data_IF_004690525345
#
_entry.id   IF_004690525345
#
_cell.length_a   1.000
_cell.length_b   1.000
_cell.length_c   1.000
_cell.angle_alpha   90.00
_cell.angle_beta   90.00
_cell.angle_gamma   90.00
#
_symmetry.space_group_name_H-M   'P 1'
#
loop_
_entity.id
_entity.type
_entity.pdbx_description
1 polymer ?
#
# COMPACT_ATOMS: atom_id res chain seq x y z
N UNK A 1 -52.38 -36.14 -14.82
CA UNK A 1 -53.20 -35.71 -13.37
C UNK A 1 -52.71 -34.08 -13.17
N UNK A 2 -52.99 -33.23 -14.16
CA UNK A 2 -54.41 -32.36 -13.45
C UNK A 2 -54.14 -31.76 -12.05
N UNK A 3 -53.93 -30.84 -11.20
CA UNK A 3 -54.81 -29.84 -11.04
C UNK A 3 -54.57 -28.75 -10.05
N UNK A 4 -54.16 -28.04 -9.57
CA UNK A 4 -54.58 -26.85 -10.13
C UNK A 4 -54.36 -25.34 -9.07
N UNK A 5 -54.12 -24.07 -9.87
CA UNK A 5 -53.54 -22.76 -9.71
C UNK A 5 -55.08 -22.36 -8.83
N UNK A 6 -54.28 -21.75 -7.24
CA UNK A 6 -55.33 -20.48 -6.84
C UNK A 6 -54.68 -19.38 -6.27
N UNK A 7 -54.77 -18.32 -7.26
CA UNK A 7 -54.65 -16.83 -7.03
C UNK A 7 -55.38 -16.17 -5.97
N UNK A 8 -54.93 -15.30 -4.70
CA UNK A 8 -55.97 -14.83 -4.04
C UNK A 8 -55.83 -13.41 -4.15
N UNK A 9 -56.25 -12.37 -5.22
CA UNK A 9 -56.15 -11.17 -4.62
C UNK A 9 -56.67 -10.53 -3.83
N UNK A 10 -56.29 -9.57 -3.16
CA UNK A 10 -57.17 -8.21 -2.27
C UNK A 10 -57.01 -7.55 -1.28
N UNK A 11 -56.37 -6.83 -0.71
CA UNK A 11 -56.99 -5.14 -0.39
C UNK A 11 -56.24 -4.26 -0.61
N UNK A 12 -56.64 -3.51 -1.18
CA UNK A 12 -55.98 -2.23 -0.67
C UNK A 12 -57.08 -1.32 0.23
N UNK A 13 -56.56 -0.68 1.52
CA UNK A 13 -56.27 0.18 2.40
C UNK A 13 -55.70 1.12 2.84
N UNK A 14 -56.52 2.60 2.17
CA UNK A 14 -56.06 3.71 2.24
C UNK A 14 -56.27 4.28 3.44
N UNK A 15 -55.48 4.78 4.38
CA UNK A 15 -55.89 5.95 4.97
C UNK A 15 -55.22 7.33 5.27
N UNK A 16 -56.33 7.96 4.98
CA UNK A 16 -56.05 9.51 4.73
C UNK A 16 -55.10 10.61 6.06
N UNK A 17 -54.88 11.42 5.66
CA UNK A 17 -54.32 12.75 6.46
C UNK A 17 -55.01 12.97 7.23
N UNK A 18 -53.87 13.09 8.37
CA UNK A 18 -54.27 14.16 9.69
C UNK A 18 -53.28 14.90 9.51
N UNK A 19 -53.27 16.30 9.07
CA UNK A 19 -52.14 17.40 9.07
C UNK A 19 -52.92 17.92 10.79
N UNK A 20 -51.93 18.11 12.10
CA UNK A 20 -51.94 19.33 12.65
C UNK A 20 -50.67 19.80 12.26
N UNK A 21 -51.22 21.20 12.52
CA UNK A 21 -50.60 21.62 12.20
C UNK A 21 -50.27 22.50 13.76
N UNK A 22 -48.56 22.38 14.52
CA UNK A 22 -48.36 23.44 15.53
C UNK A 22 -47.23 24.24 15.29
N UNK A 23 -48.02 25.53 15.01
CA UNK A 23 -47.03 26.70 14.79
C UNK A 23 -45.95 26.89 16.09
N UNK A 24 -45.02 26.82 16.04
CA UNK A 24 -43.92 27.82 17.17
C UNK A 24 -43.14 28.89 16.18
N UNK A 25 -43.30 29.75 16.76
CA UNK A 25 -42.70 30.71 16.60
C UNK A 25 -41.31 30.65 16.93
N UNK A 26 -40.19 30.30 16.29
CA UNK A 26 -38.60 30.16 16.73
C UNK A 26 -38.66 31.27 15.79
N UNK A 27 -37.47 31.89 16.84
CA UNK A 27 -36.94 33.36 16.10
C UNK A 27 -35.75 32.93 15.21
N UNK A 28 -35.40 33.85 14.27
CA UNK A 28 -34.79 33.38 13.40
C UNK A 28 -33.48 33.83 13.62
N UNK A 29 -32.49 32.73 13.83
CA UNK A 29 -30.90 32.63 14.16
C UNK A 29 -30.50 32.84 12.86
N UNK A 30 -29.54 33.72 12.55
CA UNK A 30 -29.06 33.83 11.56
C UNK A 30 -27.64 32.46 11.29
N UNK A 31 -28.21 31.79 9.99
CA UNK A 31 -27.51 30.66 10.13
C UNK A 31 -26.04 31.05 9.22
N UNK A 32 -24.96 31.07 10.92
CA UNK A 32 -23.93 31.40 9.88
C UNK A 32 -23.33 30.14 9.21
N UNK A 33 -23.00 30.22 8.03
CA UNK A 33 -22.10 29.40 7.97
C UNK A 33 -20.61 29.06 7.97
N UNK A 34 -20.82 28.48 9.41
CA UNK A 34 -19.51 28.02 9.87
C UNK A 34 -18.68 26.83 8.56
N UNK A 35 -18.37 27.43 7.77
CA UNK A 35 -17.29 26.41 6.92
C UNK A 35 -16.23 25.54 8.35
N UNK A 36 -16.53 24.30 8.80
CA UNK A 36 -15.44 23.40 9.45
C UNK A 36 -14.15 23.66 8.88
N UNK A 37 -14.02 24.64 9.24
CA UNK A 37 -12.16 24.41 8.92
C UNK A 37 -11.53 23.51 9.94
N UNK A 38 -11.49 22.50 9.55
CA UNK A 38 -10.70 21.23 10.34
C UNK A 38 -9.55 21.36 10.45
N UNK A 39 -9.06 22.11 11.63
CA UNK A 39 -8.03 22.78 12.64
C UNK A 39 -6.64 21.91 11.72
N UNK A 40 -5.95 22.30 10.51
CA UNK A 40 -4.55 21.40 10.30
C UNK A 40 -3.54 20.97 11.39
N UNK A 41 -3.66 20.17 11.93
CA UNK A 41 -2.69 19.71 13.26
C UNK A 41 -1.36 20.23 12.88
N UNK A 42 -0.96 21.22 13.45
CA UNK A 42 0.47 21.55 13.29
C UNK A 42 1.30 20.56 13.04
N UNK A 43 2.07 20.20 11.85
CA UNK A 43 3.14 19.06 12.16
C UNK A 43 3.88 18.64 13.72
N UNK A 44 4.22 17.39 14.31
CA UNK A 44 5.32 17.59 15.56
C UNK A 44 6.16 17.05 14.99
N UNK A 45 6.96 17.61 14.31
CA UNK A 45 8.22 16.58 13.32
C UNK A 45 8.99 17.65 13.06
N UNK A 46 10.51 16.58 12.10
CA UNK A 46 11.06 17.44 11.31
C UNK A 46 9.86 17.70 10.53
N UNK A 47 10.47 19.10 8.95
CA UNK A 47 9.77 19.04 7.66
C UNK A 47 10.14 17.68 6.92
N UNK A 48 9.78 16.74 6.22
CA UNK A 48 9.93 15.96 5.06
C UNK A 48 10.45 16.72 4.47
N UNK A 49 11.50 15.49 3.78
CA UNK A 49 12.37 16.24 2.67
C UNK A 49 12.22 15.60 1.41
N UNK A 50 11.06 16.58 0.62
CA UNK A 50 10.88 15.91 -0.73
C UNK A 50 12.00 15.49 -1.74
N UNK A 51 12.62 16.40 -1.89
CA UNK A 51 14.08 15.95 -2.51
C UNK A 51 14.61 14.84 -2.27
N UNK A 52 14.89 14.42 -0.85
CA UNK A 52 15.72 13.67 -0.59
C UNK A 52 14.55 12.33 -1.03
N UNK A 53 13.49 12.37 -0.65
CA UNK A 53 12.45 10.89 -1.17
C UNK A 53 12.56 11.10 -2.83
N UNK A 54 12.40 11.73 -3.54
CA UNK A 54 12.95 12.09 -4.94
C UNK A 54 13.92 11.38 -5.25
N UNK A 55 15.16 12.30 -4.78
CA UNK A 55 16.70 11.28 -5.07
C UNK A 55 16.52 9.88 -4.60
N UNK A 56 15.94 9.03 -3.96
CA UNK A 56 15.94 7.80 -3.61
C UNK A 56 14.54 7.20 -4.82
N UNK A 57 14.08 8.07 -4.99
CA UNK A 57 13.33 7.30 -6.04
C UNK A 57 14.22 7.09 -7.34
N UNK A 58 14.75 8.46 -7.79
CA UNK A 58 15.79 8.09 -9.05
C UNK A 58 16.66 7.33 -8.60
N UNK A 59 17.80 7.22 -7.07
CA UNK A 59 18.67 5.57 -7.51
C UNK A 59 18.17 4.32 -7.48
N UNK A 60 16.55 4.16 -6.98
CA UNK A 60 15.72 2.54 -7.39
C UNK A 60 15.93 2.67 -8.75
N UNK A 61 15.45 3.97 -9.18
CA UNK A 61 15.13 3.87 -11.25
C UNK A 61 16.90 3.57 -12.06
N UNK A 62 17.39 4.20 -11.66
CA UNK A 62 19.18 3.84 -11.89
C UNK A 62 19.50 2.47 -11.90
N UNK A 63 19.40 1.55 -11.21
CA UNK A 63 19.21 -0.06 -11.60
C UNK A 63 18.83 -0.58 -12.69
N UNK A 64 17.94 -0.05 -12.87
CA UNK A 64 16.64 -0.40 -14.07
C UNK A 64 15.28 -1.02 -13.32
N UNK A 65 14.48 -1.86 -14.33
CA UNK A 65 13.59 -2.21 -13.81
C UNK A 65 13.81 -3.25 -12.96
N UNK A 66 13.17 -3.10 -11.42
CA UNK A 66 13.44 -4.28 -10.53
C UNK A 66 12.96 -5.51 -10.39
N UNK A 67 12.72 -5.97 -11.98
CA UNK A 67 11.77 -7.72 -11.88
C UNK A 67 12.71 -8.93 -11.04
N UNK A 68 11.57 -9.53 -10.49
CA UNK A 68 12.26 -10.38 -10.43
C UNK A 68 13.04 -11.24 -10.80
N UNK A 69 14.21 -12.15 -10.04
CA UNK A 69 15.40 -12.86 -10.51
C UNK A 69 16.58 -11.85 -11.45
N UNK A 70 16.28 -10.66 -11.75
CA UNK A 70 17.06 -10.03 -12.57
C UNK A 70 18.37 -9.49 -11.62
N UNK A 71 19.37 -8.90 -12.65
CA UNK A 71 20.35 -8.03 -11.64
C UNK A 71 20.38 -7.38 -11.06
N UNK A 72 19.03 -6.07 -11.58
CA UNK A 72 19.30 -5.03 -10.95
C UNK A 72 17.71 -4.89 -9.80
N UNK A 73 17.11 -6.16 -9.74
CA UNK A 73 16.39 -6.57 -8.56
C UNK A 73 17.47 -7.00 -7.71
N UNK A 74 18.71 -7.62 -7.76
CA UNK A 74 19.09 -8.25 -6.82
C UNK A 74 20.08 -6.73 -6.14
N UNK A 75 20.88 -5.88 -7.19
CA UNK A 75 21.93 -4.90 -6.69
C UNK A 75 20.75 -3.51 -6.26
N UNK A 76 19.45 -4.02 -6.25
CA UNK A 76 18.45 -2.19 -5.49
C UNK A 76 18.16 -3.14 -4.57
N UNK A 77 17.69 -4.53 -4.23
CA UNK A 77 17.04 -5.07 -2.95
C UNK A 77 18.60 -4.95 -1.64
N UNK A 78 19.97 -5.32 -2.19
CA UNK A 78 21.19 -4.51 -1.55
C UNK A 78 21.71 -3.48 -0.76
N UNK A 79 20.92 -2.38 -1.80
CA UNK A 79 21.14 -1.03 -1.67
C UNK A 79 20.20 -0.86 -0.78
N UNK A 80 18.70 -1.29 -0.92
CA UNK A 80 17.57 -0.68 0.21
C UNK A 80 18.25 -1.37 1.69
N UNK A 81 18.63 -2.43 1.47
CA UNK A 81 19.10 -3.11 2.85
C UNK A 81 19.99 -1.92 3.48
N UNK A 82 21.14 -1.77 3.00
CA UNK A 82 22.39 -0.78 3.17
C UNK A 82 22.07 0.58 3.31
N UNK A 83 21.20 1.11 2.81
CA UNK A 83 20.31 2.14 3.45
C UNK A 83 19.63 2.50 4.86
N UNK A 84 18.90 1.41 4.50
CA UNK A 84 18.44 1.23 6.24
C UNK A 84 19.23 0.84 7.28
N UNK A 85 20.78 0.30 7.26
CA UNK A 85 21.69 -0.08 8.06
C UNK A 85 22.12 1.23 8.20
N UNK A 86 22.54 2.02 6.92
CA UNK A 86 22.80 3.44 7.03
C UNK A 86 22.19 4.13 8.52
N UNK A 87 21.07 4.21 7.99
CA UNK A 87 20.00 4.75 9.24
C UNK A 87 19.74 4.47 10.17
N UNK A 88 20.42 3.40 11.30
CA UNK A 88 20.12 2.82 12.08
C UNK A 88 19.37 1.77 12.54
N UNK A 89 18.47 1.35 11.11
CA UNK A 89 17.99 0.37 11.50
C UNK A 89 18.29 -1.04 11.76
N UNK A 90 17.63 -2.07 11.97
CA UNK A 90 18.08 -3.51 12.72
C UNK A 90 17.53 -3.84 11.13
N UNK A 91 18.20 -4.34 10.24
CA UNK A 91 17.65 -5.04 9.44
C UNK A 91 17.99 -6.75 9.17
N UNK A 92 17.11 -7.47 8.97
CA UNK A 92 16.30 -8.48 8.49
C UNK A 92 15.51 -8.63 6.79
N UNK A 93 16.65 -9.53 6.56
CA UNK A 93 16.04 -9.85 4.78
C UNK A 93 15.29 -11.81 5.13
N UNK A 94 14.20 -11.63 5.13
CA UNK A 94 12.90 -12.78 4.79
C UNK A 94 13.34 -13.02 3.25
N UNK A 95 13.69 -14.20 3.20
CA UNK A 95 14.26 -15.21 2.07
C UNK A 95 12.84 -16.07 1.56
N UNK A 96 12.57 -15.95 0.63
CA UNK A 96 11.78 -17.22 0.02
C UNK A 96 11.84 -17.35 -1.65
N UNK A 97 11.75 -18.94 -2.00
CA UNK A 97 11.27 -19.31 -3.22
C UNK A 97 9.65 -19.13 -3.25
N UNK A 98 9.50 -18.16 -4.28
CA UNK A 98 7.74 -18.18 -4.35
C UNK A 98 7.10 -18.87 -5.50
N UNK A 99 6.04 -19.21 -5.86
CA UNK A 99 5.64 -20.00 -6.96
C UNK A 99 4.64 -19.01 -7.41
N UNK A 100 5.18 -18.34 -8.17
CA UNK A 100 3.99 -17.42 -9.57
C UNK A 100 2.82 -18.15 -10.09
N UNK A 101 2.06 -17.50 -10.62
CA UNK A 101 0.75 -18.24 -11.34
C UNK A 101 1.23 -19.39 -12.63
N UNK A 102 2.62 -18.96 -13.24
CA UNK A 102 2.54 -20.09 -13.73
C UNK A 102 3.43 -21.20 -14.03
N UNK A 103 4.14 -21.23 -12.17
CA UNK A 103 4.76 -22.11 -11.83
C UNK A 103 6.30 -21.67 -11.90
N UNK A 104 6.55 -20.31 -12.45
CA UNK A 104 7.67 -19.28 -12.14
C UNK A 104 8.21 -19.52 -10.54
N UNK A 105 9.55 -20.10 -10.09
CA UNK A 105 10.35 -19.47 -8.81
C UNK A 105 10.24 -18.44 -9.09
N UNK A 106 10.13 -17.17 -8.32
CA UNK A 106 10.41 -15.71 -7.45
C UNK A 106 11.16 -16.28 -6.60
N UNK A 107 12.74 -15.53 -6.68
CA UNK A 107 13.96 -15.40 -5.79
C UNK A 107 13.16 -14.25 -4.77
N UNK A 108 12.20 -14.66 -3.77
CA UNK A 108 11.64 -13.47 -3.17
C UNK A 108 12.69 -12.92 -1.76
N UNK A 109 12.71 -11.76 -1.28
CA UNK A 109 13.58 -10.97 -0.14
C UNK A 109 12.62 -9.84 0.33
N UNK A 110 11.65 -10.32 0.77
CA UNK A 110 11.04 -9.17 1.94
C UNK A 110 12.16 -8.47 2.95
N UNK A 111 12.33 -6.91 2.68
CA UNK A 111 13.40 -6.59 3.77
C UNK A 111 12.82 -6.09 4.78
N UNK A 112 13.01 -6.31 5.52
CA UNK A 112 12.24 -6.14 7.19
C UNK A 112 13.47 -4.98 8.22
N UNK A 113 13.35 -3.52 8.06
CA UNK A 113 13.86 -3.03 8.84
C UNK A 113 13.15 -2.28 9.73
N UNK A 114 13.95 -2.29 11.31
CA UNK A 114 13.72 -1.93 12.62
C UNK A 114 13.99 -0.57 13.13
N UNK A 115 13.38 -0.05 13.36
CA UNK A 115 13.96 1.21 14.02
C UNK A 115 13.63 1.24 15.51
N UNK A 116 14.07 1.45 16.52
CA UNK A 116 13.78 1.37 17.70
C UNK A 116 13.32 -0.23 18.31
N UNK A 117 14.29 -1.00 17.93
CA UNK A 117 13.84 -2.63 17.42
C UNK A 117 13.72 -2.83 18.99
N UNK A 118 13.89 -2.80 20.37
CA UNK A 118 13.41 -3.00 22.06
C UNK A 118 12.33 -2.17 22.18
N UNK A 119 11.30 -1.76 21.21
CA UNK A 119 10.34 -0.58 21.28
C UNK A 119 9.14 -1.90 21.86
N UNK A 120 8.37 -1.42 22.93
CA UNK A 120 7.06 -2.66 23.08
C UNK A 120 5.67 -2.06 22.12
N UNK A 121 5.58 -0.43 21.44
CA UNK A 121 4.56 -0.44 21.03
C UNK A 121 5.47 0.02 19.42
N UNK A 122 4.79 -0.82 18.54
CA UNK A 122 5.29 -0.52 17.20
C UNK A 122 4.35 -0.36 16.30
N UNK A 123 4.82 0.24 15.12
CA UNK A 123 3.67 0.62 14.11
C UNK A 123 4.48 0.42 12.60
N UNK A 124 3.99 0.01 11.78
CA UNK A 124 4.12 -0.48 9.97
C UNK A 124 4.21 0.57 9.52
N UNK A 125 5.52 0.10 8.63
CA UNK A 125 4.77 1.26 7.47
C UNK A 125 5.62 0.66 6.54
N UNK A 126 5.20 0.00 5.60
CA UNK A 126 5.49 -0.45 4.28
C UNK A 126 5.49 -0.43 2.88
N UNK A 127 5.58 -0.88 2.09
CA UNK A 127 5.69 -0.86 0.50
C UNK A 127 6.16 -1.68 -0.32
N UNK A 128 5.78 -1.77 -1.44
CA UNK A 128 6.63 -3.03 -2.27
C UNK A 128 7.87 -2.36 -2.92
N UNK A 129 8.44 -3.07 -3.45
CA UNK A 129 9.69 -2.54 -4.12
C UNK A 129 10.55 -3.09 -5.50
N UNK A 130 9.76 -4.24 -5.78
CA UNK A 130 9.97 -5.02 -7.23
C UNK A 130 9.14 -4.37 -8.07
N UNK A 131 9.57 -4.40 -9.41
CA UNK A 131 8.53 -4.00 -10.83
C UNK A 131 8.13 -4.43 -11.83
N UNK A 132 6.65 -4.38 -11.70
CA UNK A 132 6.42 -5.84 -12.99
C UNK A 132 7.06 -5.74 -13.93
N UNK A 133 7.07 -7.14 -14.53
CA UNK A 133 7.90 -7.37 -15.72
C UNK A 133 7.40 -7.18 -17.18
N UNK A 134 6.09 -6.60 -17.35
CA UNK A 134 5.77 -6.22 -18.61
C UNK A 134 4.75 -5.10 -17.96
N UNK A 135 4.80 -4.14 -19.16
CA UNK A 135 3.64 -3.10 -19.30
C UNK A 135 2.09 -3.06 -19.79
N UNK A 136 1.79 -4.12 -19.58
CA UNK A 136 0.43 -4.67 -20.15
C UNK A 136 -0.69 -3.22 -20.28
N UNK A 137 -0.60 -2.79 -19.27
CA UNK A 137 -1.37 -1.85 -18.78
C UNK A 137 -1.04 -0.51 -20.15
N UNK A 138 0.02 -0.35 -20.96
CA UNK A 138 0.75 0.68 -21.64
C UNK A 138 -0.31 0.72 -23.10
N UNK A 139 -1.08 1.95 -23.50
CA UNK A 139 -1.71 2.08 -24.46
C UNK A 139 -1.14 1.86 -25.57
N UNK A 140 0.02 1.83 -25.86
CA UNK A 140 0.94 1.29 -27.22
C UNK A 140 1.19 -0.63 -26.51
N UNK A 141 1.01 -1.25 -27.23
CA UNK A 141 0.88 -2.54 -27.18
C UNK A 141 2.38 -3.27 -27.34
N UNK A 142 2.96 -2.95 -27.65
CA UNK A 142 4.56 -2.98 -28.65
C UNK A 142 5.24 -3.09 -26.96
N UNK A 143 4.71 -2.31 -26.08
CA UNK A 143 5.55 -2.20 -24.85
C UNK A 143 5.24 -2.98 -24.15
N UNK A 144 3.94 -3.86 -24.35
CA UNK A 144 3.31 -4.40 -23.35
C UNK A 144 4.34 -5.54 -22.59
N UNK A 145 5.43 -6.17 -23.20
CA UNK A 145 6.03 -7.78 -23.07
C UNK A 145 7.28 -6.85 -22.59
N UNK A 146 7.50 -5.81 -22.30
CA UNK A 146 8.49 -4.53 -21.59
C UNK A 146 8.59 -4.52 -19.93
N UNK A 147 9.52 -4.46 -19.56
CA UNK A 147 9.42 -4.41 -17.56
C UNK A 147 9.36 -2.78 -17.65
N UNK A 148 8.28 -2.64 -17.11
CA UNK A 148 8.13 -1.09 -15.95
C UNK A 148 9.41 -0.85 -15.38
N UNK A 149 9.68 0.67 -15.48
CA UNK A 149 10.54 1.49 -14.41
C UNK A 149 10.17 1.23 -13.20
N UNK A 150 8.92 1.47 -13.17
CA UNK A 150 8.24 1.20 -11.69
C UNK A 150 8.58 2.47 -10.80
N UNK A 151 9.07 3.76 -11.42
CA UNK A 151 9.37 4.73 -10.21
C UNK A 151 7.84 5.38 -9.39
N UNK A 152 6.96 5.39 -9.50
CA UNK A 152 5.73 5.33 -8.77
C UNK A 152 5.13 4.32 -7.88
N UNK A 153 5.07 3.86 -8.99
CA UNK A 153 4.80 1.88 -8.27
C UNK A 153 5.74 1.05 -7.99
N UNK A 154 6.53 0.90 -6.70
CA UNK A 154 7.22 0.80 -6.05
C UNK A 154 8.21 1.77 -5.49
N UNK A 155 9.04 2.18 -5.77
CA UNK A 155 9.71 3.19 -5.75
C UNK A 155 9.39 4.12 -4.59
N UNK A 156 8.20 4.87 -5.16
CA UNK A 156 7.81 6.10 -4.19
C UNK A 156 7.77 5.74 -3.00
N UNK A 157 7.09 4.76 -2.99
CA UNK A 157 6.83 4.32 -1.25
C UNK A 157 8.03 4.11 -0.29
N UNK A 158 8.92 2.98 -1.02
CA UNK A 158 10.74 2.72 -0.56
C UNK A 158 10.94 4.05 -0.40
N UNK A 159 10.75 5.52 -0.98
CA UNK A 159 11.71 6.10 -1.20
C UNK A 159 11.45 6.98 0.17
N UNK A 160 9.95 7.12 0.17
CA UNK A 160 9.27 7.61 1.33
C UNK A 160 9.92 7.14 2.76
N UNK A 161 9.80 5.91 3.12
CA UNK A 161 10.09 5.42 4.05
C UNK A 161 11.67 5.20 4.28
N UNK A 162 12.51 5.32 3.41
CA UNK A 162 13.78 5.85 3.65
C UNK A 162 14.47 6.91 3.95
N UNK A 163 13.31 8.04 3.93
CA UNK A 163 13.30 9.52 4.11
C UNK A 163 12.96 9.17 5.51
N UNK A 164 11.83 8.81 6.00
CA UNK A 164 11.46 8.93 7.13
C UNK A 164 12.51 7.88 8.67
N UNK A 165 13.22 6.93 7.96
CA UNK A 165 14.21 6.04 8.78
C UNK A 165 15.43 6.98 8.94
N UNK A 166 15.89 8.34 7.93
CA UNK A 166 17.21 9.15 7.70
C UNK A 166 16.51 10.18 8.80
N UNK A 167 14.97 10.62 9.16
CA UNK A 167 14.48 11.70 9.85
C UNK A 167 14.57 11.11 11.57
N UNK A 168 14.08 9.57 11.55
CA UNK A 168 13.82 8.89 12.82
C UNK A 168 15.41 8.87 12.99
N UNK A 169 16.34 8.68 12.70
CA UNK A 169 17.90 8.16 12.89
C UNK A 169 18.48 10.07 13.49
N UNK A 170 18.34 10.87 13.14
CA UNK A 170 18.45 11.83 13.50
C UNK A 170 17.95 12.72 14.93
N UNK A 171 16.40 12.20 15.03
CA UNK A 171 15.50 12.43 16.03
C UNK A 171 15.72 11.72 17.18
N UNK A 172 16.40 10.78 18.35
CA UNK A 172 16.35 10.02 18.94
C UNK A 172 15.65 9.85 20.21
N UNK A 173 14.41 11.28 19.72
CA UNK A 173 13.22 11.04 21.03
C UNK A 173 12.09 10.26 21.03
N UNK A 174 12.21 9.03 20.09
CA UNK A 174 10.58 8.56 19.11
C UNK A 174 10.86 7.34 20.48
N UNK A 175 10.06 7.34 21.38
CA UNK A 175 9.79 5.91 22.04
C UNK A 175 9.03 5.07 21.71
N UNK A 176 8.50 5.08 20.34
CA UNK A 176 7.87 3.70 19.17
C UNK A 176 8.85 3.00 18.04
N UNK A 177 8.20 1.99 18.54
CA UNK A 177 9.44 0.98 17.14
C UNK A 177 8.69 1.32 16.04
N UNK A 178 9.12 1.59 14.48
CA UNK A 178 9.09 1.87 13.60
C UNK A 178 9.57 0.39 12.58
N UNK A 179 8.68 -0.31 12.50
CA UNK A 179 8.72 -1.28 11.20
C UNK A 179 8.82 -1.64 9.72
N UNK A 180 9.75 -0.48 9.24
CA UNK A 180 9.69 -0.66 7.67
C UNK A 180 9.53 -1.88 6.66
N UNK A 181 8.73 -2.26 6.26
CA UNK A 181 8.75 -3.76 5.68
C UNK A 181 8.25 -3.49 3.77
N UNK A 182 9.33 -3.42 3.06
CA UNK A 182 9.45 -3.42 1.76
C UNK A 182 9.34 -4.85 1.35
N UNK A 183 7.75 -5.05 0.96
CA UNK A 183 7.73 -6.20 0.17
C UNK A 183 8.07 -6.60 -1.14
N UNK A 184 8.28 -7.79 -1.67
CA UNK A 184 9.14 -8.18 -2.73
C UNK A 184 7.71 -9.50 -3.33
N UNK A 185 8.15 -9.94 -4.56
CA UNK A 185 7.16 -10.22 -5.43
C UNK A 185 5.48 -9.84 -5.56
N UNK A 186 5.32 -8.32 -5.25
CA UNK A 186 4.14 -7.70 -5.26
C UNK A 186 3.53 -7.64 -6.90
N UNK A 187 4.04 -7.35 -7.71
CA UNK A 187 3.71 -7.24 -8.94
C UNK A 187 4.02 -8.10 -10.59
N UNK A 188 4.00 -9.55 -10.01
CA UNK A 188 4.24 -10.50 -10.49
C UNK A 188 2.77 -11.06 -11.04
N UNK A 189 1.48 -10.42 -10.97
CA UNK A 189 0.42 -10.86 -11.46
C UNK A 189 0.16 -10.95 -12.87
N UNK A 190 -1.11 -11.96 -13.26
CA UNK A 190 -1.25 -12.34 -14.52
C UNK A 190 -1.50 -10.93 -15.13
N UNK A 191 -0.36 -11.10 -16.57
CA UNK A 191 -1.22 -10.18 -17.41
C UNK A 191 -2.42 -9.95 -18.40
N UNK A 192 -2.80 -9.05 -18.85
CA UNK A 192 -4.01 -8.81 -19.27
C UNK A 192 -4.32 -9.83 -20.60
N UNK A 193 -3.06 -10.23 -20.85
CA UNK A 193 -3.27 -11.15 -22.57
C UNK A 193 -3.20 -12.83 -21.81
N UNK A 194 -3.15 -13.07 -20.78
CA UNK A 194 -2.94 -14.46 -20.26
C UNK A 194 -4.36 -14.32 -19.99
N UNK A 195 -4.90 -15.79 -20.06
CA UNK A 195 -6.28 -16.07 -20.56
C UNK A 195 -6.45 -17.47 -19.88
N UNK A 196 -5.35 -17.98 -20.04
CA UNK A 196 -5.39 -19.74 -19.29
C UNK A 196 -5.77 -19.62 -17.87
N UNK A 197 -4.90 -18.97 -17.13
CA UNK A 197 -5.16 -18.42 -15.80
C UNK A 197 -6.70 -17.46 -15.71
N UNK A 198 -6.79 -18.39 -13.96
CA UNK A 198 -7.82 -16.96 -13.87
C UNK A 198 -7.13 -16.31 -12.84
N UNK A 199 -7.67 -14.48 -12.46
CA UNK A 199 -6.90 -13.92 -11.53
C UNK A 199 -7.79 -14.00 -10.46
N UNK A 200 -7.83 -14.69 -9.50
CA UNK A 200 -8.52 -14.66 -7.64
C UNK A 200 -8.11 -13.93 -7.01
N UNK A 201 -6.87 -12.65 -7.31
CA UNK A 201 -6.00 -12.38 -6.43
C UNK A 201 -4.88 -12.85 -5.71
N UNK A 202 -4.82 -14.03 -5.62
CA UNK A 202 -4.01 -14.64 -5.10
C UNK A 202 -2.85 -14.79 -5.74
N UNK A 203 -2.54 -14.43 -7.13
CA UNK A 203 -1.45 -14.36 -7.89
C UNK A 203 -0.58 -12.87 -7.72
N UNK A 204 -1.01 -12.38 -7.05
CA UNK A 204 0.23 -10.90 -6.39
C UNK A 204 0.04 -10.44 -5.28
N UNK A 205 1.18 -9.58 -5.16
CA UNK A 205 1.56 -9.73 -3.28
C UNK A 205 2.22 -10.58 -2.95
N UNK A 206 2.78 -11.85 -3.16
CA UNK A 206 3.24 -12.89 -3.06
C UNK A 206 3.81 -13.04 -1.55
N UNK A 207 4.75 -11.69 -1.28
CA UNK A 207 5.86 -11.38 -0.78
C UNK A 207 5.33 -11.41 0.58
N UNK A 208 4.32 -10.22 0.44
CA UNK A 208 3.61 -9.66 1.57
C UNK A 208 2.32 -10.82 2.09
N UNK A 209 1.93 -12.10 0.94
CA UNK A 209 1.08 -13.26 1.65
C UNK A 209 2.31 -14.05 2.78
N UNK A 210 3.60 -14.07 2.03
CA UNK A 210 4.47 -14.84 2.87
C UNK A 210 4.91 -14.52 4.32
N UNK A 211 4.99 -13.06 4.31
CA UNK A 211 5.34 -12.22 5.58
C UNK A 211 4.19 -12.40 6.51
N UNK A 212 2.89 -12.55 5.95
CA UNK A 212 1.69 -12.51 6.83
C UNK A 212 1.67 -13.87 7.29
N UNK A 213 2.46 -14.92 6.76
CA UNK A 213 2.08 -16.03 7.03
C UNK A 213 2.97 -16.75 8.07
N UNK A 214 4.71 -16.24 8.00
CA UNK A 214 5.35 -16.38 8.36
C UNK A 214 6.11 -14.95 8.90
N UNK A 215 5.27 -14.27 10.05
CA UNK A 215 5.37 -13.24 10.57
C UNK A 215 6.63 -12.98 11.79
N UNK A 216 7.85 -12.27 11.54
CA UNK A 216 9.11 -12.53 11.87
C UNK A 216 9.40 -12.07 13.54
N UNK A 217 8.13 -11.69 14.03
CA UNK A 217 8.45 -10.96 15.48
C UNK A 217 7.21 -11.30 16.31
N UNK A 218 7.45 -11.54 17.66
CA UNK A 218 6.35 -11.80 18.56
C UNK A 218 5.79 -10.18 18.94
N UNK A 219 6.15 -9.56 18.54
CA UNK A 219 5.48 -8.07 19.08
C UNK A 219 4.67 -7.60 17.56
N UNK A 220 3.42 -7.88 17.91
CA UNK A 220 2.45 -7.25 16.80
C UNK A 220 2.56 -5.71 16.69
N UNK A 221 2.61 -4.72 14.97
CA UNK A 221 2.28 -3.60 15.24
C UNK A 221 0.88 -2.93 15.79
N UNK A 222 0.68 -1.99 16.04
CA UNK A 222 -0.68 -1.44 16.52
C UNK A 222 -1.47 -1.13 15.20
N UNK A 223 -0.86 -0.95 14.11
CA UNK A 223 -1.43 -0.24 12.84
C UNK A 223 -0.27 -0.46 12.06
N UNK A 224 -0.55 -0.36 10.84
CA UNK A 224 0.21 -0.36 9.74
C UNK A 224 -0.49 1.06 8.38
N UNK A 225 0.63 1.03 7.66
CA UNK A 225 0.58 1.97 6.61
C UNK A 225 0.74 1.58 5.54
N UNK A 226 0.22 1.46 4.57
CA UNK A 226 0.71 0.94 3.20
C UNK A 226 1.07 2.14 2.46
N UNK A 227 1.90 2.29 1.65
CA UNK A 227 2.57 3.22 0.78
C UNK A 227 2.77 2.91 -0.81
N UNK A 228 1.67 3.04 -1.46
CA UNK A 228 1.52 2.42 -3.17
C UNK A 228 1.50 3.96 -3.97
N UNK A 229 1.93 4.03 -4.74
CA UNK A 229 1.91 5.02 -5.90
C UNK A 229 1.92 6.74 -5.39
N UNK A 230 2.45 7.04 -4.14
CA UNK A 230 2.64 8.15 -3.60
C UNK A 230 2.93 8.85 -4.43
N UNK A 231 3.57 8.94 -5.59
CA UNK A 231 4.53 10.04 -6.22
C UNK A 231 3.43 10.39 -7.38
N UNK A 232 2.24 10.18 -7.99
CA UNK A 232 1.82 11.01 -8.35
C UNK A 232 0.92 12.32 -8.51
N UNK A 233 0.62 13.33 -9.76
CA UNK A 233 -0.37 14.10 -9.34
C UNK A 233 -1.67 13.90 -8.90
N UNK A 234 -1.65 14.53 -7.66
CA UNK A 234 -3.51 14.36 -7.37
C UNK A 234 -3.25 13.10 -6.38
N UNK A 235 -2.48 12.49 -6.02
CA UNK A 235 -2.12 11.50 -5.04
C UNK A 235 -2.35 12.02 -3.71
#
# INVERSE_FOLDING_TARGET
MKTNIKIIFGCLLAVSLATVAYGCKGKASNSDNGADTVATAKPVGPTFNADSAYAFTAAQCDFGPRVMNSAAHEKCGKWIVEKFKEYGCDVQEQKADLKAYDGTVLKSTNIIARFNPEAKKRILICAHWDSRPWADNDPDSTNHKKPVMAANDGASGVAVMLELARQLQADKKLKVGVDFVCFDAEDWGIPHWETRYQDDGDSWALGAQYYAKNFPTAVKPEFGILLDMVGGEGA
#
